data_IF_873246687721
#
_entry.id   IF_873246687721
#
_cell.length_a   1.000
_cell.length_b   1.000
_cell.length_c   1.000
_cell.angle_alpha   90.00
_cell.angle_beta   90.00
_cell.angle_gamma   90.00
#
_symmetry.space_group_name_H-M   'P 1'
#
loop_
_entity.id
_entity.type
_entity.pdbx_description
1 polymer ?
#
# COMPACT_ATOMS: atom_id res chain seq x y z
N UNK A 1 6.88 -14.99 16.25
CA UNK A 1 6.91 -16.58 14.67
C UNK A 1 7.12 -15.09 13.93
N UNK A 2 7.87 -15.27 12.96
CA UNK A 2 7.22 -14.05 11.41
C UNK A 2 6.39 -15.27 10.78
N UNK A 3 4.92 -14.57 10.64
CA UNK A 3 4.27 -15.48 10.12
C UNK A 3 3.80 -15.21 8.31
N UNK A 4 4.63 -16.59 7.65
CA UNK A 4 5.38 -16.14 6.35
C UNK A 4 3.87 -15.84 5.77
N UNK A 5 3.07 -15.11 4.61
CA UNK A 5 2.47 -14.63 4.23
C UNK A 5 1.82 -15.30 2.49
N UNK A 6 0.96 -15.83 2.16
CA UNK A 6 0.64 -16.28 1.22
C UNK A 6 -0.33 -15.51 0.38
N UNK A 7 -0.05 -15.59 -0.88
CA UNK A 7 -0.90 -14.66 -1.91
C UNK A 7 -2.39 -15.19 -2.44
N UNK A 8 -2.37 -16.05 -1.96
CA UNK A 8 -3.80 -16.82 -2.01
C UNK A 8 -4.77 -16.43 -0.70
N UNK A 9 -3.84 -15.30 0.16
CA UNK A 9 -4.95 -15.35 1.56
C UNK A 9 -5.49 -14.05 1.05
N UNK A 10 -4.87 -13.37 0.24
CA UNK A 10 -4.91 -11.93 0.09
C UNK A 10 -6.34 -12.14 -0.69
N UNK A 11 -7.69 -10.79 -0.38
CA UNK A 11 -8.83 -10.38 -0.97
C UNK A 11 -8.71 -9.49 -1.56
N UNK A 12 -8.38 -8.80 -1.17
CA UNK A 12 -7.85 -7.05 -2.02
C UNK A 12 -6.62 -6.34 -1.98
N UNK A 13 -5.92 -5.38 -2.23
CA UNK A 13 -5.13 -4.48 -2.09
C UNK A 13 -6.34 -3.57 -2.14
N UNK A 14 -6.20 -2.39 -1.17
CA UNK A 14 -6.11 -1.04 -1.94
C UNK A 14 -4.59 0.23 -1.71
N UNK A 15 -4.74 0.26 -2.31
CA UNK A 15 -3.58 1.82 -3.15
C UNK A 15 -4.15 2.81 -2.51
N UNK A 16 -3.96 3.68 -1.38
CA UNK A 16 -4.48 4.98 -0.93
C UNK A 16 -3.70 6.23 -1.91
N UNK A 17 -4.19 7.84 -2.15
CA UNK A 17 -3.53 8.39 -2.19
C UNK A 17 -2.40 9.38 -1.52
N UNK A 18 -1.70 9.82 -2.82
CA UNK A 18 -0.43 9.85 -2.23
C UNK A 18 -0.54 11.15 -1.14
N UNK A 19 0.19 11.08 0.28
CA UNK A 19 -0.47 11.78 1.36
C UNK A 19 1.23 12.74 1.27
N UNK A 20 1.20 13.79 1.67
CA UNK A 20 2.40 15.24 1.75
C UNK A 20 2.50 15.13 3.41
N UNK A 21 3.34 14.86 4.13
CA UNK A 21 3.47 15.00 5.38
C UNK A 21 4.70 16.08 5.97
N UNK A 22 3.93 17.00 6.56
CA UNK A 22 5.67 17.48 7.47
C UNK A 22 6.04 16.92 8.74
N UNK A 23 7.26 16.47 8.14
CA UNK A 23 7.84 16.15 9.26
C UNK A 23 8.51 17.29 10.57
N UNK A 24 8.41 16.29 12.33
CA UNK A 24 8.64 17.63 13.02
C UNK A 24 9.61 18.16 13.34
N UNK A 25 10.61 17.33 12.55
CA UNK A 25 11.94 17.28 12.48
C UNK A 25 12.19 18.32 11.22
N UNK A 26 12.96 19.61 11.67
CA UNK A 26 12.39 20.93 10.02
C UNK A 26 14.06 20.52 9.23
N UNK A 27 14.76 19.72 9.42
CA UNK A 27 15.99 19.13 8.84
C UNK A 27 15.52 17.95 7.54
N UNK A 28 14.66 17.16 7.88
CA UNK A 28 13.87 16.10 7.14
C UNK A 28 12.79 17.01 6.18
N UNK A 29 12.39 18.24 6.50
CA UNK A 29 11.44 18.45 5.70
C UNK A 29 9.89 18.03 5.78
N UNK A 30 9.94 18.06 4.44
CA UNK A 30 8.66 17.70 3.85
C UNK A 30 8.69 16.01 2.88
N UNK A 31 8.05 15.07 3.79
CA UNK A 31 8.07 13.90 2.21
C UNK A 31 6.59 13.30 2.33
N UNK A 32 6.34 12.60 1.40
CA UNK A 32 5.57 11.86 0.49
C UNK A 32 4.95 10.31 1.51
N UNK A 33 4.28 10.13 1.75
CA UNK A 33 3.86 8.88 1.73
C UNK A 33 2.38 8.18 1.05
N UNK A 34 2.90 6.92 0.45
CA UNK A 34 1.87 6.28 0.47
C UNK A 34 1.55 4.62 0.87
N UNK A 35 -0.14 4.71 1.07
CA UNK A 35 -0.50 3.59 2.07
C UNK A 35 -1.22 2.39 1.55
N UNK A 36 -0.70 1.34 1.48
CA UNK A 36 -0.94 0.12 1.34
C UNK A 36 -2.24 -0.33 2.01
N UNK A 37 -3.09 -1.03 1.61
CA UNK A 37 -4.36 -1.71 2.66
C UNK A 37 -4.31 -3.30 2.36
N UNK A 38 -3.62 -4.41 2.45
CA UNK A 38 -3.51 -5.88 2.07
C UNK A 38 -4.79 -6.07 3.18
N UNK A 39 -5.74 -6.48 2.39
CA UNK A 39 -7.24 -7.26 3.04
C UNK A 39 -7.22 -8.47 3.17
N UNK A 40 -7.12 -9.69 3.90
CA UNK A 40 -7.43 -10.67 3.78
C UNK A 40 -8.94 -11.66 4.11
N UNK A 41 -8.87 -13.01 3.61
CA UNK A 41 -10.18 -13.31 3.73
C UNK A 41 -10.81 -14.30 4.90
N UNK A 42 -9.52 -13.74 5.81
CA UNK A 42 -10.23 -13.85 7.58
C UNK A 42 -10.81 -12.48 8.02
N UNK A 43 -10.84 -11.44 7.25
CA UNK A 43 -11.17 -10.03 7.76
C UNK A 43 -10.20 -9.04 7.92
N UNK A 44 -8.92 -9.35 8.26
CA UNK A 44 -7.78 -9.05 9.12
C UNK A 44 -7.44 -8.50 7.65
N UNK A 45 -6.58 -7.23 8.59
CA UNK A 45 -5.66 -5.78 7.25
C UNK A 45 -4.53 -6.07 8.08
N UNK A 46 -3.69 -5.74 6.92
CA UNK A 46 -2.20 -5.36 7.12
C UNK A 46 -1.88 -4.10 6.19
N UNK A 47 -1.51 -3.01 7.12
CA UNK A 47 -1.21 -1.52 6.26
C UNK A 47 0.33 -2.05 6.24
N UNK A 48 0.95 -1.17 5.02
CA UNK A 48 2.14 -1.15 4.86
C UNK A 48 2.34 0.22 4.21
N UNK A 49 3.04 1.33 4.55
CA UNK A 49 3.42 2.49 4.16
C UNK A 49 4.72 3.16 3.66
N UNK A 50 4.67 3.40 2.54
CA UNK A 50 5.69 3.45 1.25
C UNK A 50 6.12 5.20 1.72
N UNK A 51 7.32 5.20 1.99
CA UNK A 51 8.29 6.71 2.04
C UNK A 51 8.46 6.95 0.79
N UNK A 52 7.69 8.33 0.12
CA UNK A 52 7.97 8.61 -1.65
C UNK A 52 9.08 9.74 -1.27
N UNK A 53 10.50 9.24 -1.79
CA UNK A 53 11.72 10.45 -2.58
C UNK A 53 10.87 10.93 -2.98
N UNK A 54 11.76 12.32 -4.02
CA UNK A 54 11.58 13.45 -4.58
C UNK A 54 12.06 12.49 -5.88
N UNK A 55 11.20 12.17 -6.65
CA UNK A 55 11.12 11.25 -8.05
C UNK A 55 11.16 9.70 -7.88
N UNK A 56 10.74 9.51 -6.75
CA UNK A 56 10.40 7.81 -7.18
C UNK A 56 8.43 7.47 -7.00
N UNK A 57 8.44 6.82 -7.89
CA UNK A 57 7.14 6.08 -8.82
C UNK A 57 6.49 6.21 -7.12
N UNK A 58 5.21 6.58 -7.39
CA UNK A 58 3.72 6.21 -6.49
C UNK A 58 3.60 4.74 -7.31
N UNK A 59 2.54 4.14 -6.10
CA UNK A 59 1.73 3.18 -6.91
C UNK A 59 0.34 3.35 -7.63
N UNK A 60 0.29 2.92 -8.91
CA UNK A 60 -0.94 3.69 -8.98
C UNK A 60 -1.82 3.40 -8.43
N UNK A 61 -3.34 4.32 -8.49
CA UNK A 61 -4.29 3.75 -7.56
C UNK A 61 -5.36 2.77 -7.87
N UNK A 62 -5.67 1.68 -7.51
CA UNK A 62 -6.74 0.93 -8.21
C UNK A 62 -7.06 -0.49 -6.81
N UNK A 63 -7.51 -1.69 -7.74
CA UNK A 63 -8.15 -2.72 -6.71
C UNK A 63 -7.03 -3.50 -7.23
N UNK A 64 -7.15 -4.54 -6.73
CA UNK A 64 -6.61 -6.03 -6.99
C UNK A 64 -7.76 -6.70 -7.24
N UNK A 65 -7.42 -7.29 -9.06
CA UNK A 65 -8.41 -7.81 -9.31
C UNK A 65 -7.97 -9.35 -9.82
N UNK A 66 -9.35 -10.11 -9.68
CA UNK A 66 -8.81 -11.76 -9.83
C UNK A 66 -8.31 -11.86 -11.32
N UNK A 67 -7.93 -13.15 -11.44
CA UNK A 67 -7.31 -13.56 -12.43
C UNK A 67 -8.65 -13.64 -13.83
N UNK A 68 -10.23 -13.99 -13.04
CA UNK A 68 -11.21 -14.25 -13.58
C UNK A 68 -11.73 -13.24 -14.64
N UNK A 69 -11.33 -11.74 -13.63
CA UNK A 69 -11.65 -10.18 -14.01
C UNK A 69 -11.02 -9.82 -15.21
N UNK A 70 -9.49 -10.23 -15.37
CA UNK A 70 -8.61 -9.94 -16.30
C UNK A 70 -8.90 -10.50 -17.82
N UNK A 71 -9.08 -12.00 -17.66
CA UNK A 71 -9.48 -12.67 -18.78
C UNK A 71 -10.62 -12.89 -19.66
N UNK A 72 -11.53 -11.26 -19.45
CA UNK A 72 -12.44 -11.15 -19.84
C UNK A 72 -12.67 -10.81 -21.12
#
# INVERSE_FOLDING_TARGET
MSKRMYLDQLKQITVKPVKARRHPDAFIGIYSTQEIVFHFEDGSNQELTLGLEAGVHALALGDLVTNTQVTV
#
